data_IF_664215325404
#
_entry.id   IF_664215325404
#
_cell.length_a   1.000
_cell.length_b   1.000
_cell.length_c   1.000
_cell.angle_alpha   90.00
_cell.angle_beta   90.00
_cell.angle_gamma   90.00
#
_symmetry.space_group_name_H-M   'P 1'
#
loop_
_entity.id
_entity.type
_entity.pdbx_description
1 polymer ?
#
# COMPACT_ATOMS: atom_id res chain seq x y z
N UNK A 1 13.92 -6.20 -5.92
CA UNK A 1 13.62 -6.41 -7.78
C UNK A 1 12.29 -6.29 -7.35
N UNK A 2 11.38 -5.50 -8.33
CA UNK A 2 10.21 -4.80 -8.84
C UNK A 2 9.96 -5.76 -9.96
N UNK A 3 8.57 -6.34 -10.09
CA UNK A 3 7.91 -6.74 -10.77
C UNK A 3 7.13 -6.31 -11.94
N UNK A 4 6.40 -6.74 -12.89
CA UNK A 4 5.63 -6.34 -13.48
C UNK A 4 3.91 -7.23 -12.92
N UNK A 5 2.79 -5.96 -13.27
CA UNK A 5 1.73 -6.45 -12.76
C UNK A 5 0.66 -6.35 -14.20
N UNK A 6 -0.19 -7.61 -14.22
CA UNK A 6 -1.27 -7.18 -15.25
C UNK A 6 -2.18 -7.86 -14.59
N UNK A 7 -3.02 -6.87 -15.07
CA UNK A 7 -4.75 -7.58 -14.89
C UNK A 7 -5.33 -7.63 -16.22
N UNK A 8 -5.68 -8.70 -16.07
CA UNK A 8 -7.05 -8.90 -17.26
C UNK A 8 -8.14 -9.47 -17.08
N UNK A 9 -8.82 -8.57 -17.74
CA UNK A 9 -10.55 -8.66 -17.56
C UNK A 9 -10.89 -8.74 -16.25
N UNK A 10 -10.42 -7.77 -15.00
CA UNK A 10 -10.53 -7.96 -14.26
C UNK A 10 -11.91 -6.99 -13.89
N UNK A 11 -12.85 -7.47 -13.57
CA UNK A 11 -14.27 -7.26 -13.10
C UNK A 11 -14.45 -7.74 -11.61
N UNK A 12 -15.39 -6.71 -10.79
CA UNK A 12 -15.50 -6.84 -9.14
C UNK A 12 -17.31 -6.41 -9.01
N UNK A 13 -18.37 -6.97 -9.36
CA UNK A 13 -19.64 -6.54 -8.85
C UNK A 13 -20.35 -7.00 -7.31
N UNK A 14 -21.38 -5.91 -7.27
CA UNK A 14 -22.10 -6.32 -5.94
C UNK A 14 -23.53 -6.55 -6.68
N UNK A 15 -23.90 -7.52 -5.53
CA UNK A 15 -25.77 -7.85 -5.43
C UNK A 15 -26.05 -6.75 -4.28
N UNK A 16 -26.83 -5.82 -4.69
CA UNK A 16 -27.75 -4.31 -3.78
C UNK A 16 -29.36 -4.76 -3.97
N UNK A 17 -30.00 -5.04 -3.31
CA UNK A 17 -31.45 -5.17 -3.61
C UNK A 17 -32.26 -5.97 -4.63
N UNK A 18 -31.53 -6.84 -4.96
CA UNK A 18 -31.05 -8.57 -5.97
C UNK A 18 -31.30 -7.76 -7.05
N UNK A 19 -30.28 -6.40 -7.53
CA UNK A 19 -29.79 -5.97 -8.41
C UNK A 19 -28.23 -5.83 -8.54
N UNK A 20 -27.59 -6.28 -9.73
CA UNK A 20 -26.01 -6.47 -9.58
C UNK A 20 -25.33 -5.46 -10.28
N UNK A 21 -24.87 -4.71 -9.80
CA UNK A 21 -23.63 -3.59 -10.28
C UNK A 21 -22.42 -3.26 -10.35
N UNK A 22 -21.74 -3.38 -10.67
CA UNK A 22 -20.17 -3.08 -11.19
C UNK A 22 -19.55 -2.14 -10.86
N UNK A 23 -18.54 -2.34 -9.53
CA UNK A 23 -17.85 -1.22 -8.70
C UNK A 23 -16.69 -1.00 -9.81
N UNK A 24 -16.40 -2.06 -10.22
CA UNK A 24 -15.05 -2.19 -11.73
C UNK A 24 -15.06 -3.19 -13.17
N UNK A 25 -15.42 -2.75 -14.09
CA UNK A 25 -15.36 -3.65 -15.05
C UNK A 25 -14.46 -3.68 -16.12
N UNK A 26 -14.45 -4.85 -16.50
CA UNK A 26 -13.37 -5.36 -17.84
C UNK A 26 -12.18 -4.96 -18.25
N UNK A 27 -11.53 -4.34 -16.76
CA UNK A 27 -10.47 -3.55 -16.46
C UNK A 27 -8.41 -4.36 -17.17
N UNK A 28 -8.46 -3.95 -17.87
CA UNK A 28 -6.84 -4.29 -18.25
C UNK A 28 -5.83 -3.17 -18.07
N UNK A 29 -4.88 -3.69 -17.60
CA UNK A 29 -3.71 -2.92 -16.98
C UNK A 29 -2.60 -4.00 -17.20
N UNK A 30 -1.47 -3.43 -17.53
CA UNK A 30 0.08 -3.91 -17.51
C UNK A 30 1.14 -2.79 -17.21
N UNK A 31 1.91 -2.85 -15.99
CA UNK A 31 2.62 -1.89 -15.46
C UNK A 31 4.00 -2.90 -15.45
N UNK A 32 4.87 -2.10 -16.43
CA UNK A 32 6.02 -3.02 -16.07
C UNK A 32 6.97 -2.47 -15.27
N UNK A 33 8.30 -3.38 -14.45
CA UNK A 33 9.07 -3.09 -13.56
C UNK A 33 9.23 -1.86 -13.20
N UNK A 34 9.17 -1.33 -12.18
CA UNK A 34 9.76 0.21 -11.94
C UNK A 34 8.84 1.27 -12.73
N UNK A 35 8.18 0.91 -13.38
CA UNK A 35 6.77 1.65 -13.59
C UNK A 35 5.88 2.76 -12.40
N UNK A 36 5.78 3.78 -12.64
CA UNK A 36 4.72 4.66 -12.07
C UNK A 36 3.65 4.68 -12.64
N UNK A 37 2.66 3.83 -11.67
CA UNK A 37 1.04 4.32 -13.03
C UNK A 37 0.33 4.80 -11.55
N UNK A 38 -0.41 6.38 -12.15
CA UNK A 38 -1.42 6.73 -11.14
C UNK A 38 -2.84 6.30 -12.39
N UNK A 39 -3.44 6.00 -11.19
CA UNK A 39 -5.13 5.79 -11.80
C UNK A 39 -6.28 7.21 -11.15
N UNK A 40 -6.11 8.43 -12.41
CA UNK A 40 -7.13 9.10 -11.85
C UNK A 40 -8.58 9.21 -12.54
N UNK A 41 -9.42 9.61 -11.79
CA UNK A 41 -10.65 9.72 -12.04
C UNK A 41 -11.59 10.31 -10.88
N UNK A 42 -12.81 10.39 -10.88
CA UNK A 42 -13.76 11.09 -10.13
C UNK A 42 -13.98 9.75 -8.88
N UNK A 43 -14.61 10.78 -7.56
CA UNK A 43 -15.09 9.48 -6.86
C UNK A 43 -16.02 8.73 -6.66
N UNK A 44 -15.40 6.89 -6.42
CA UNK A 44 -16.62 6.20 -6.95
C UNK A 44 -16.09 5.61 -8.38
N UNK A 45 -15.38 5.67 -9.15
CA UNK A 45 -14.97 5.30 -9.96
C UNK A 45 -14.29 4.36 -10.44
N UNK A 46 -14.38 3.18 -9.03
CA UNK A 46 -13.55 2.14 -8.65
C UNK A 46 -12.08 2.14 -8.65
N UNK A 47 -11.24 2.71 -8.19
CA UNK A 47 -9.69 3.26 -7.96
C UNK A 47 -9.20 2.22 -6.66
N UNK A 48 -9.86 2.52 -5.64
CA UNK A 48 -9.69 2.09 -4.22
C UNK A 48 -9.90 0.37 -4.27
N UNK A 49 -10.98 0.42 -5.36
CA UNK A 49 -11.58 -1.21 -5.23
C UNK A 49 -10.43 -2.31 -6.21
N UNK A 50 -10.26 -1.36 -7.09
CA UNK A 50 -8.74 -2.04 -8.12
C UNK A 50 -7.61 -2.31 -7.30
N UNK A 51 -7.55 -1.18 -6.22
CA UNK A 51 -6.21 -1.07 -5.69
C UNK A 51 -6.20 -2.21 -4.60
N UNK A 52 -7.90 -1.85 -3.74
CA UNK A 52 -7.91 -3.62 -2.95
C UNK A 52 -7.72 -4.64 -3.65
N UNK A 53 -8.01 -5.04 -5.11
CA UNK A 53 -8.82 -6.24 -5.94
C UNK A 53 -6.50 -6.75 -5.56
N UNK A 54 -6.04 -5.89 -6.62
CA UNK A 54 -4.45 -6.01 -6.36
C UNK A 54 -3.91 -6.36 -5.10
N UNK A 55 -3.88 -5.45 -4.35
CA UNK A 55 -3.56 -6.19 -2.87
C UNK A 55 -3.86 -7.36 -2.61
N UNK A 56 -4.93 -7.74 -2.74
CA UNK A 56 -5.71 -8.93 -2.17
C UNK A 56 -6.78 -9.15 -1.17
N UNK A 57 -7.20 -7.84 -0.56
CA UNK A 57 -8.32 -7.45 0.02
C UNK A 57 -9.75 -7.88 -0.24
N UNK A 58 -9.83 -7.92 -1.43
CA UNK A 58 -10.93 -8.03 -1.98
C UNK A 58 -10.60 -8.62 -3.47
N UNK A 59 -11.58 -9.98 -4.03
CA UNK A 59 -11.17 -11.16 -4.80
C UNK A 59 -12.49 -10.54 -5.98
N UNK A 60 -11.20 -10.23 -7.30
CA UNK A 60 -12.53 -10.08 -8.34
C UNK A 60 -13.34 -11.12 -8.48
N UNK A 61 -14.66 -10.47 -9.34
CA UNK A 61 -15.70 -11.69 -9.51
C UNK A 61 -15.65 -12.33 -10.68
N UNK A 62 -14.50 -11.56 -11.89
CA UNK A 62 -14.05 -11.96 -12.55
C UNK A 62 -12.38 -11.50 -13.23
N UNK A 63 -11.75 -12.30 -13.61
CA UNK A 63 -10.86 -11.97 -14.55
C UNK A 63 -9.22 -12.65 -13.76
N UNK A 64 -8.25 -11.77 -13.78
CA UNK A 64 -6.75 -12.48 -12.74
C UNK A 64 -6.00 -11.38 -13.25
N UNK A 65 -5.30 -11.27 -11.81
CA UNK A 65 -3.88 -11.05 -11.36
C UNK A 65 -2.82 -11.51 -11.57
N UNK A 66 -1.62 -10.93 -12.12
CA UNK A 66 -0.65 -11.98 -12.57
C UNK A 66 0.69 -10.77 -11.80
N UNK A 67 1.43 -11.05 -11.25
CA UNK A 67 2.42 -10.61 -10.49
C UNK A 67 3.84 -10.76 -11.08
N UNK A 68 4.42 -10.49 -11.99
CA UNK A 68 5.07 -11.58 -12.78
C UNK A 68 4.66 -12.42 -13.62
N UNK A 69 5.58 -14.01 -13.69
CA UNK A 69 4.33 -14.69 -14.52
C UNK A 69 3.69 -15.66 -12.79
N UNK A 70 3.05 -15.13 -12.15
CA UNK A 70 2.43 -16.05 -10.67
C UNK A 70 1.28 -15.11 -11.01
N UNK A 71 0.20 -16.16 -10.99
CA UNK A 71 -1.58 -15.65 -10.77
C UNK A 71 -1.63 -15.16 -8.84
N UNK A 72 -2.00 -14.38 -8.81
CA UNK A 72 -2.10 -13.51 -7.83
C UNK A 72 -3.93 -13.68 -6.82
N UNK A 73 -4.63 -13.88 -8.18
CA UNK A 73 -5.76 -13.59 -8.06
C UNK A 73 -6.79 -13.95 -6.98
N UNK A 74 -6.27 -15.15 -6.21
CA UNK A 74 -6.77 -15.74 -4.89
C UNK A 74 -6.04 -15.96 -3.73
N UNK A 75 -4.73 -15.64 -3.95
CA UNK A 75 -3.67 -15.08 -3.01
C UNK A 75 -4.05 -14.35 -2.00
N UNK A 76 -4.42 -14.51 -0.66
CA UNK A 76 -4.76 -13.60 0.24
C UNK A 76 -3.26 -12.40 0.32
N UNK A 77 -3.70 -11.11 0.69
CA UNK A 77 -3.06 -9.97 0.45
C UNK A 77 -1.44 -9.79 1.59
N UNK A 78 -1.62 -11.13 2.88
CA UNK A 78 -0.42 -11.26 3.59
C UNK A 78 0.68 -11.88 2.86
N UNK A 79 0.05 -12.93 1.55
CA UNK A 79 0.62 -13.54 0.67
C UNK A 79 1.40 -13.04 -0.09
N UNK A 80 0.96 -11.92 -0.89
CA UNK A 80 1.48 -11.45 -2.24
C UNK A 80 2.83 -10.90 -2.43
N UNK A 81 3.33 -10.51 -1.15
CA UNK A 81 4.36 -9.60 -0.90
C UNK A 81 4.22 -7.48 -1.79
N UNK A 82 3.39 -7.52 -1.66
CA UNK A 82 3.29 -6.24 -1.64
C UNK A 82 2.89 -5.24 -0.94
N UNK A 83 3.10 -3.89 -0.83
CA UNK A 83 2.59 -2.67 0.13
C UNK A 83 1.93 -2.32 -0.18
N UNK A 84 0.93 -1.45 1.21
CA UNK A 84 -0.42 -1.19 0.76
C UNK A 84 0.10 0.14 1.94
N UNK A 85 -0.16 1.31 1.04
CA UNK A 85 -0.41 2.57 2.28
C UNK A 85 -1.99 2.95 1.67
N UNK A 86 -2.69 2.93 3.38
CA UNK A 86 -3.92 3.34 3.42
C UNK A 86 -4.44 4.65 3.08
N UNK A 87 -5.47 5.30 2.50
CA UNK A 87 -5.96 6.74 2.77
C UNK A 87 -5.81 7.21 3.73
N UNK A 88 -5.85 6.90 5.15
CA UNK A 88 -5.91 6.84 6.66
C UNK A 88 -5.07 6.33 7.48
N UNK A 89 -4.03 6.20 6.35
CA UNK A 89 -2.43 5.98 7.40
C UNK A 89 -2.62 4.43 8.14
N UNK A 90 -3.45 4.05 8.32
CA UNK A 90 -3.54 2.82 9.21
C UNK A 90 -2.85 2.68 10.52
N UNK A 91 -2.00 3.65 10.99
CA UNK A 91 -1.02 3.79 12.13
C UNK A 91 -1.78 3.37 13.55
N UNK A 92 -1.06 2.17 14.05
CA UNK A 92 -1.57 1.58 15.57
C UNK A 92 -1.38 2.59 16.28
N UNK A 93 -2.30 3.51 16.93
CA UNK A 93 -2.29 4.43 17.84
C UNK A 93 -2.02 4.26 19.07
N UNK A 94 -2.05 3.01 19.45
CA UNK A 94 -1.11 3.08 21.19
C UNK A 94 0.37 2.59 20.76
N UNK A 95 1.20 2.41 19.46
CA UNK A 95 2.50 2.16 19.47
C UNK A 95 3.25 3.21 19.09
N UNK A 96 4.55 3.81 19.74
CA UNK A 96 5.43 4.28 19.07
C UNK A 96 5.59 4.06 17.34
N UNK A 97 6.00 5.02 17.57
CA UNK A 97 6.43 5.09 15.96
C UNK A 97 7.30 4.38 15.15
N UNK A 98 8.48 4.20 16.02
CA UNK A 98 9.66 3.08 15.56
C UNK A 98 8.61 1.38 15.88
N UNK A 99 8.19 1.61 16.63
CA UNK A 99 7.03 0.26 16.99
C UNK A 99 6.10 0.08 15.35
N UNK A 100 5.46 1.05 15.12
CA UNK A 100 4.43 1.13 14.12
C UNK A 100 5.67 0.31 13.05
N UNK A 101 6.85 1.03 12.34
CA UNK A 101 7.87 0.68 11.42
C UNK A 101 8.04 -0.31 11.40
N UNK A 102 8.80 -1.50 12.57
CA UNK A 102 9.19 -2.38 12.93
C UNK A 102 8.11 -3.27 13.10
N UNK A 103 6.76 -2.90 13.15
CA UNK A 103 5.58 -3.99 12.96
C UNK A 103 5.99 -5.36 12.16
N UNK A 104 5.87 -5.42 11.31
CA UNK A 104 6.20 -6.03 9.77
C UNK A 104 7.91 -7.30 10.21
N UNK A 105 8.19 -6.26 10.51
CA UNK A 105 9.49 -7.07 10.62
C UNK A 105 9.75 -8.17 11.43
N UNK A 106 8.88 -7.40 12.55
CA UNK A 106 8.86 -8.50 13.81
C UNK A 106 8.16 -9.83 13.28
N UNK A 107 6.68 -9.30 12.66
CA UNK A 107 5.74 -10.74 12.23
C UNK A 107 6.80 -11.48 11.13
N UNK A 108 7.77 -11.19 10.28
CA UNK A 108 8.74 -11.89 9.69
C UNK A 108 9.89 -12.46 10.76
N UNK A 109 10.06 -12.28 12.07
CA UNK A 109 10.64 -12.53 13.03
C UNK A 109 12.20 -12.33 13.13
N UNK A 110 12.93 -11.15 12.32
CA UNK A 110 14.32 -11.06 12.45
C UNK A 110 14.32 -10.42 13.59
N UNK A 111 15.91 -10.04 13.47
CA UNK A 111 16.30 -10.14 15.16
C UNK A 111 16.52 -9.04 15.45
N UNK A 112 16.48 -8.18 16.97
CA UNK A 112 16.17 -7.08 16.89
C UNK A 112 17.56 -5.87 16.32
N UNK A 113 18.70 -6.14 16.01
CA UNK A 113 19.94 -5.39 15.00
C UNK A 113 19.18 -5.14 14.37
N UNK A 114 18.85 -5.79 13.89
CA UNK A 114 18.21 -6.04 11.85
C UNK A 114 17.18 -4.87 12.38
N UNK A 115 16.10 -4.88 13.00
CA UNK A 115 15.37 -4.42 12.56
C UNK A 115 15.57 -2.68 13.53
N UNK A 116 16.23 -2.69 14.33
CA UNK A 116 16.68 -1.27 14.76
C UNK A 116 17.34 -0.86 13.70
N UNK A 117 18.43 -1.00 12.84
CA UNK A 117 19.20 -0.77 11.90
C UNK A 117 17.75 -0.44 10.75
N UNK A 118 17.40 -1.30 9.96
CA UNK A 118 15.97 -1.30 9.04
C UNK A 118 15.22 0.03 9.71
N UNK A 119 14.46 -0.20 10.68
CA UNK A 119 13.88 1.36 10.70
C UNK A 119 14.42 2.40 11.06
N UNK A 120 15.65 3.17 11.58
CA UNK A 120 16.10 3.84 11.79
C UNK A 120 16.82 4.35 9.89
N UNK A 121 16.81 3.26 9.17
CA UNK A 121 17.26 3.58 7.64
C UNK A 121 15.51 4.15 6.40
N UNK A 122 15.01 3.51 7.62
CA UNK A 122 13.47 3.65 6.56
C UNK A 122 13.02 5.30 7.43
N UNK A 123 13.09 5.56 9.01
CA UNK A 123 12.64 7.07 9.05
C UNK A 123 14.07 8.02 8.67
N UNK A 124 14.69 7.29 8.74
CA UNK A 124 15.67 8.74 7.90
C UNK A 124 15.76 8.69 5.82
N UNK A 125 15.23 7.97 5.64
CA UNK A 125 14.23 8.30 4.14
C UNK A 125 13.22 9.00 3.86
N UNK A 126 12.40 9.04 5.13
CA UNK A 126 11.25 9.79 5.03
C UNK A 126 11.36 11.30 5.54
N UNK A 127 12.55 11.36 6.37
CA UNK A 127 13.67 12.47 7.28
C UNK A 127 12.29 13.04 8.39
N UNK A 128 12.16 11.45 9.33
CA UNK A 128 11.84 11.16 10.34
C UNK A 128 12.66 10.34 11.44
N UNK A 129 13.58 11.00 11.39
CA UNK A 129 14.87 10.23 12.70
C UNK A 129 14.54 10.55 13.82
N UNK A 130 14.32 12.18 14.33
CA UNK A 130 14.09 12.04 15.51
C UNK A 130 12.28 11.77 15.96
N UNK A 131 12.12 10.90 15.15
CA UNK A 131 10.27 10.43 15.78
C UNK A 131 10.12 8.91 15.99
N UNK A 132 11.44 8.02 16.50
CA UNK A 132 11.10 6.95 16.53
C UNK A 132 10.26 6.67 18.22
N UNK A 133 10.55 7.86 19.27
CA UNK A 133 9.76 7.75 20.48
C UNK A 133 8.35 8.26 20.24
N UNK A 134 8.22 8.85 19.53
CA UNK A 134 6.82 9.76 19.73
C UNK A 134 5.71 8.43 19.30
N UNK A 135 4.55 8.83 19.66
CA UNK A 135 3.51 8.41 19.06
C UNK A 135 2.62 8.99 17.78
N UNK A 136 1.85 8.34 17.11
CA UNK A 136 1.17 8.93 15.84
C UNK A 136 0.03 10.18 16.14
N UNK A 137 -0.47 10.62 17.49
CA UNK A 137 -1.09 11.87 17.93
C UNK A 137 0.13 12.81 18.04
N UNK A 138 1.11 12.71 18.24
CA UNK A 138 2.02 13.68 18.57
C UNK A 138 2.42 14.28 16.95
N UNK A 139 2.37 13.97 15.95
CA UNK A 139 2.35 14.02 14.67
C UNK A 139 1.67 14.81 13.90
N UNK A 140 1.78 15.47 12.93
CA UNK A 140 1.12 16.19 11.66
C UNK A 140 0.48 15.09 10.98
N UNK A 141 -0.60 15.49 9.69
CA UNK A 141 -1.11 14.28 9.12
C UNK A 141 -0.33 13.86 7.82
N UNK A 142 0.74 14.93 7.54
CA UNK A 142 1.95 14.73 6.74
C UNK A 142 3.00 14.02 7.21
N UNK A 143 3.40 14.10 8.60
CA UNK A 143 4.37 12.86 9.31
C UNK A 143 3.77 11.75 9.50
N UNK A 144 3.10 11.68 9.84
CA UNK A 144 1.40 10.14 9.94
C UNK A 144 1.58 9.61 8.85
N UNK A 145 1.64 9.90 7.42
CA UNK A 145 1.72 9.24 6.30
C UNK A 145 2.84 9.12 5.62
N UNK A 146 4.27 9.69 6.22
CA UNK A 146 5.44 10.00 6.04
C UNK A 146 6.08 8.42 6.72
N UNK A 147 4.90 8.20 8.07
CA UNK A 147 5.95 6.67 9.11
C UNK A 147 4.68 5.51 8.08
N UNK A 148 3.37 6.17 7.68
CA UNK A 148 2.75 5.25 7.07
C UNK A 148 3.45 4.67 5.66
N UNK A 149 4.11 5.16 4.57
CA UNK A 149 5.24 4.81 3.55
C UNK A 149 6.28 4.08 4.50
N UNK A 150 7.53 4.60 5.59
CA UNK A 150 8.31 4.09 6.16
C UNK A 150 8.11 2.47 6.23
N UNK A 151 7.28 1.97 7.00
CA UNK A 151 6.31 0.90 7.64
C UNK A 151 6.53 -0.02 6.23
N UNK A 152 6.10 0.76 4.89
CA UNK A 152 5.74 -0.37 3.72
C UNK A 152 7.11 -0.52 3.21
N UNK A 153 8.30 0.72 2.96
CA UNK A 153 9.01 0.94 2.99
C UNK A 153 10.49 -0.23 3.03
N UNK A 154 9.96 -0.59 4.71
CA UNK A 154 10.85 -1.20 5.60
C UNK A 154 11.31 -2.59 5.27
N UNK A 155 9.58 -3.08 4.46
CA UNK A 155 9.77 -4.35 3.95
C UNK A 155 10.42 -4.99 2.97
N UNK A 156 10.81 -3.77 2.28
CA UNK A 156 10.96 -4.10 0.54
C UNK A 156 10.10 -4.75 -0.33
N UNK A 157 9.39 -4.23 -0.69
CA UNK A 157 8.18 -5.40 -0.93
C UNK A 157 8.27 -4.96 -2.85
N UNK A 158 7.96 -5.75 -3.20
CA UNK A 158 8.01 -5.97 -5.16
C UNK A 158 7.26 -5.26 -6.10
N UNK A 159 6.32 -4.49 -5.44
CA UNK A 159 5.10 -3.64 -5.32
C UNK A 159 4.60 -2.87 -4.51
N UNK A 160 4.26 -1.65 -4.35
CA UNK A 160 3.92 -0.57 -3.72
C UNK A 160 2.14 0.12 -4.19
N UNK A 161 1.20 0.19 -3.56
CA UNK A 161 0.21 0.37 -3.80
C UNK A 161 -0.08 1.35 -2.94
N UNK A 162 -0.61 2.41 -3.12
CA UNK A 162 -1.20 3.76 -2.42
C UNK A 162 -2.57 4.21 -2.85
N UNK A 163 -3.32 4.39 -1.94
CA UNK A 163 -4.90 4.92 -1.93
C UNK A 163 -4.75 6.09 -1.65
N UNK A 164 -5.09 7.25 -2.68
CA UNK A 164 -4.66 8.95 -1.84
C UNK A 164 -3.42 9.14 -1.41
N UNK A 165 -2.17 8.58 -2.06
CA UNK A 165 -1.30 9.31 -0.75
C UNK A 165 -0.67 10.67 -0.30
N UNK A 166 -1.15 11.61 -1.53
CA UNK A 166 -0.36 12.88 -1.55
C UNK A 166 -1.76 13.65 -0.99
N UNK A 167 -3.33 13.69 -0.49
CA UNK A 167 -4.00 14.94 -0.87
C UNK A 167 -3.46 15.11 0.54
N UNK A 168 -3.01 14.96 1.66
CA UNK A 168 -2.50 16.16 2.53
C UNK A 168 -1.46 16.19 2.97
N UNK A 169 -0.78 16.45 1.49
CA UNK A 169 0.70 16.87 1.17
C UNK A 169 0.98 17.86 1.23
N UNK A 170 1.65 18.93 0.99
CA UNK A 170 1.84 20.00 0.67
C UNK A 170 2.78 19.90 -0.70
N UNK A 171 3.02 21.21 -1.47
CA UNK A 171 3.26 20.94 -2.73
C UNK A 171 4.42 21.14 -2.87
N UNK A 172 5.23 21.26 -1.72
CA UNK A 172 6.52 21.02 -1.72
C UNK A 172 7.35 19.73 -1.39
N UNK A 173 7.01 19.14 -0.20
CA UNK A 173 6.81 17.97 0.30
C UNK A 173 6.98 16.92 -1.05
N UNK A 174 5.18 17.24 -1.36
CA UNK A 174 4.95 16.39 -3.10
C UNK A 174 5.97 15.99 -3.97
N UNK A 175 7.19 17.48 -4.16
CA UNK A 175 7.65 17.05 -5.31
C UNK A 175 9.32 16.36 -4.61
N UNK A 176 9.62 16.25 -3.30
CA UNK A 176 10.43 15.89 -2.53
C UNK A 176 10.62 14.57 -2.48
N UNK A 177 8.79 13.97 -2.31
CA UNK A 177 8.49 12.29 -2.21
C UNK A 177 8.79 11.54 -3.70
#
# INVERSE_FOLDING_TARGET
MSVSLTLKNISRSYVKDNEKFYAVQNVNLEVQPGEFLTFLGPSGCGKTTTLRMIAGFETPTEGQILLGDKDVTKIPANERGMGFVFQNYALFPHMKIFDNVAYGLRIRKESNDVIAKKVKEALAMVGLEKAEHRYPNQLSGGEQQRVALARVLVLRPQLILMDEPLSNLDAKLRLHM
#
